data_IF_970686117980
#
_entry.id   IF_970686117980
#
_cell.length_a   1.000
_cell.length_b   1.000
_cell.length_c   1.000
_cell.angle_alpha   90.00
_cell.angle_beta   90.00
_cell.angle_gamma   90.00
#
_symmetry.space_group_name_H-M   'P 1'
#
loop_
_entity.id
_entity.type
_entity.pdbx_description
1 polymer ?
#
# COMPACT_ATOMS: atom_id res chain seq x y z
N UNK A 1 7.54 31.40 -17.99
CA UNK A 1 8.27 30.88 -16.42
C UNK A 1 9.63 30.47 -16.61
N UNK A 2 10.09 30.94 -15.76
CA UNK A 2 11.53 30.18 -15.61
C UNK A 2 11.11 29.41 -14.60
N UNK A 3 11.62 27.81 -14.74
CA UNK A 3 11.92 26.87 -14.04
C UNK A 3 12.61 27.25 -12.88
N UNK A 4 12.57 27.47 -11.78
CA UNK A 4 13.24 26.97 -10.64
C UNK A 4 14.57 25.87 -10.65
N UNK A 5 15.92 26.09 -10.66
CA UNK A 5 16.65 24.93 -11.29
C UNK A 5 16.42 23.58 -10.25
N UNK A 6 16.50 22.63 -10.51
CA UNK A 6 16.52 21.72 -9.77
C UNK A 6 17.19 21.51 -8.72
N UNK A 7 16.86 20.79 -7.43
CA UNK A 7 17.44 20.59 -5.73
C UNK A 7 18.70 19.99 -6.04
N UNK A 8 19.69 20.22 -5.28
CA UNK A 8 20.76 19.47 -5.46
C UNK A 8 21.14 18.00 -5.25
N UNK A 9 20.05 17.53 -4.35
CA UNK A 9 19.76 16.10 -4.09
C UNK A 9 19.23 15.72 -5.29
N UNK A 10 18.00 16.32 -6.02
CA UNK A 10 17.70 16.01 -7.39
C UNK A 10 18.76 15.57 -8.46
N UNK A 11 19.79 16.82 -8.76
CA UNK A 11 20.49 16.20 -9.53
C UNK A 11 22.12 15.49 -9.52
N UNK A 12 22.12 15.73 -7.37
CA UNK A 12 22.81 14.43 -7.24
C UNK A 12 22.63 12.70 -7.50
N UNK A 13 21.13 12.68 -7.77
CA UNK A 13 20.35 11.26 -7.67
C UNK A 13 20.32 10.93 -9.06
N UNK A 14 20.25 11.97 -10.18
CA UNK A 14 20.26 11.98 -11.41
C UNK A 14 21.58 11.95 -11.84
N UNK A 15 22.57 12.13 -11.48
CA UNK A 15 23.69 11.93 -11.39
C UNK A 15 24.18 10.57 -10.95
N UNK A 16 23.84 9.56 -9.77
CA UNK A 16 23.97 8.96 -9.65
C UNK A 16 23.94 7.65 -10.54
N UNK A 17 22.38 8.06 -10.67
CA UNK A 17 21.34 6.57 -11.17
C UNK A 17 22.20 6.43 -13.25
N UNK A 18 22.42 7.60 -13.48
CA UNK A 18 23.23 7.95 -15.08
C UNK A 18 24.70 7.45 -14.94
N UNK A 19 25.37 7.56 -14.00
CA UNK A 19 26.37 7.09 -13.61
C UNK A 19 26.93 5.82 -12.70
N UNK A 20 25.99 4.96 -12.39
CA UNK A 20 26.59 3.95 -11.06
C UNK A 20 27.88 3.27 -10.74
N UNK A 21 28.85 3.07 -12.59
CA UNK A 21 29.72 2.39 -12.82
C UNK A 21 30.54 3.39 -12.21
N UNK A 22 30.75 4.65 -12.21
CA UNK A 22 31.67 5.99 -11.98
C UNK A 22 31.65 5.96 -10.14
N UNK A 23 30.24 5.62 -9.35
CA UNK A 23 30.26 5.98 -8.41
C UNK A 23 30.25 4.63 -7.64
N UNK A 24 30.04 3.61 -7.71
CA UNK A 24 30.29 2.12 -7.19
C UNK A 24 31.06 1.12 -7.90
N UNK A 25 31.93 0.27 -7.17
CA UNK A 25 32.61 -0.52 -7.11
C UNK A 25 31.95 -2.03 -7.53
N UNK A 26 31.87 -3.06 -8.25
CA UNK A 26 31.30 -4.00 -7.83
C UNK A 26 32.56 -5.25 -7.28
N UNK A 27 32.06 -5.54 -6.41
CA UNK A 27 33.34 -6.37 -5.53
C UNK A 27 32.50 -7.82 -5.14
N UNK A 28 33.23 -8.76 -5.30
CA UNK A 28 32.72 -10.13 -4.74
C UNK A 28 33.08 -10.73 -3.72
N UNK A 29 31.94 -10.79 -2.94
CA UNK A 29 32.22 -11.50 -1.48
C UNK A 29 31.57 -12.61 -0.80
N UNK A 30 32.26 -13.70 -0.74
CA UNK A 30 31.45 -15.21 -0.15
C UNK A 30 30.01 -15.75 -1.23
N UNK A 31 31.13 -15.22 -2.32
CA UNK A 31 30.55 -15.99 -4.01
C UNK A 31 29.37 -15.06 -4.48
N UNK A 32 29.30 -13.70 -3.77
CA UNK A 32 28.21 -12.96 -3.89
C UNK A 32 28.90 -11.44 -5.08
N UNK A 33 28.16 -10.95 -5.77
CA UNK A 33 28.52 -9.55 -5.92
C UNK A 33 27.87 -8.45 -5.48
N UNK A 34 28.31 -7.70 -4.75
CA UNK A 34 27.51 -6.26 -4.05
C UNK A 34 28.69 -5.00 -5.21
N UNK A 35 27.22 -3.90 -4.69
CA UNK A 35 28.40 -2.62 -5.07
C UNK A 35 28.87 -1.59 -3.92
N UNK A 36 29.88 -1.63 -3.94
CA UNK A 36 30.25 -0.59 -2.60
C UNK A 36 30.65 1.10 -3.19
N UNK A 37 30.66 1.71 -2.62
CA UNK A 37 31.05 3.11 -3.21
C UNK A 37 32.20 3.23 -3.00
N UNK A 38 32.98 3.39 -3.92
CA UNK A 38 34.65 3.77 -4.47
C UNK A 38 35.13 4.39 -3.37
N UNK A 39 34.89 5.43 -2.77
CA UNK A 39 35.05 5.54 -1.60
C UNK A 39 34.71 5.54 -0.57
N UNK A 40 35.58 4.75 0.08
CA UNK A 40 35.10 3.82 1.35
C UNK A 40 34.25 4.73 2.69
N UNK A 41 34.76 6.23 2.78
CA UNK A 41 34.30 7.26 3.15
C UNK A 41 33.13 8.18 3.19
N UNK A 42 32.65 7.63 2.20
CA UNK A 42 31.23 7.77 1.53
C UNK A 42 29.63 7.41 2.08
N UNK A 43 29.15 8.14 2.80
CA UNK A 43 27.99 7.95 3.43
C UNK A 43 26.62 8.81 2.97
N UNK A 44 25.24 7.90 2.26
CA UNK A 44 24.67 8.80 1.75
C UNK A 44 23.87 9.31 2.61
N UNK A 45 23.24 10.44 3.28
CA UNK A 45 22.37 11.08 3.78
C UNK A 45 20.97 10.47 3.52
N UNK A 46 19.86 10.62 4.09
CA UNK A 46 18.39 10.04 3.85
C UNK A 46 17.52 10.61 2.83
N UNK A 47 17.74 11.99 3.00
CA UNK A 47 17.67 13.13 1.94
C UNK A 47 17.97 12.95 0.20
N UNK A 48 19.42 12.17 0.34
CA UNK A 48 19.85 11.13 -1.20
C UNK A 48 19.36 9.97 -1.08
N UNK A 49 19.22 9.15 -0.88
CA UNK A 49 19.28 7.62 -0.45
C UNK A 49 17.82 7.44 -0.77
N UNK A 50 17.27 7.84 0.24
CA UNK A 50 15.58 7.77 -0.34
C UNK A 50 15.38 8.23 -1.59
N UNK A 51 15.35 9.37 -2.24
CA UNK A 51 15.28 9.47 -3.43
C UNK A 51 15.92 8.93 -4.74
N UNK A 52 17.36 8.34 -4.64
CA UNK A 52 17.79 7.57 -5.31
C UNK A 52 17.10 5.98 -5.43
N UNK A 53 16.59 5.54 -3.69
CA UNK A 53 15.96 4.44 -4.11
C UNK A 53 14.45 4.34 -4.99
N UNK A 54 14.01 5.54 -4.88
CA UNK A 54 12.61 5.38 -5.68
C UNK A 54 13.04 5.76 -7.19
N UNK A 55 14.36 6.66 -7.33
CA UNK A 55 14.64 6.47 -8.33
C UNK A 55 14.75 5.25 -8.96
N UNK A 56 15.11 4.10 -8.91
CA UNK A 56 15.57 2.93 -9.53
C UNK A 56 14.61 1.97 -9.85
N UNK A 57 14.15 1.97 -11.31
CA UNK A 57 13.60 1.58 -12.19
C UNK A 57 13.85 -0.09 -12.20
N UNK A 58 12.45 -0.58 -13.06
CA UNK A 58 12.58 -2.28 -12.97
C UNK A 58 14.04 -2.71 -13.74
N UNK A 59 14.69 -1.68 -14.56
CA UNK A 59 15.87 -2.37 -15.22
C UNK A 59 16.85 -2.28 -14.53
N UNK A 60 17.45 -1.22 -13.74
CA UNK A 60 18.07 -1.03 -12.69
C UNK A 60 17.95 -1.10 -11.01
N UNK A 61 17.06 -1.90 -10.55
CA UNK A 61 16.66 -2.41 -9.20
C UNK A 61 17.23 -3.77 -8.94
N UNK A 62 18.07 -4.11 -8.58
CA UNK A 62 18.41 -5.27 -8.77
C UNK A 62 19.34 -5.88 -7.34
N UNK A 63 18.91 -6.84 -6.93
CA UNK A 63 19.88 -7.64 -5.60
C UNK A 63 21.39 -7.15 -5.03
N UNK A 64 21.90 -7.09 -6.79
CA UNK A 64 23.07 -6.69 -6.33
C UNK A 64 22.93 -4.86 -6.01
N UNK A 65 22.57 -4.01 -6.67
CA UNK A 65 22.45 -2.90 -6.49
C UNK A 65 21.92 -2.31 -5.12
N UNK A 66 21.08 -3.14 -4.77
CA UNK A 66 20.31 -3.09 -3.86
C UNK A 66 21.39 -2.64 -2.25
N UNK A 67 22.22 -4.00 -2.55
CA UNK A 67 23.68 -3.47 -1.31
C UNK A 67 24.35 -2.30 -1.46
N UNK A 68 24.08 -0.95 -2.08
CA UNK A 68 24.53 0.19 -1.49
C UNK A 68 23.43 0.77 -0.67
N UNK A 69 22.32 0.45 -0.44
CA UNK A 69 21.91 0.89 0.93
C UNK A 69 22.24 0.04 2.01
N UNK A 70 22.84 -0.41 2.22
CA UNK A 70 23.87 -1.51 3.38
C UNK A 70 23.62 -0.11 4.55
N UNK A 71 22.93 -0.59 5.71
CA UNK A 71 23.00 0.40 6.73
C UNK A 71 23.94 0.85 7.16
N UNK A 72 25.27 0.59 6.88
CA UNK A 72 26.25 1.34 7.74
C UNK A 72 26.92 2.76 7.38
N UNK A 73 26.19 2.86 5.49
CA UNK A 73 26.38 3.90 5.11
C UNK A 73 24.99 4.82 4.62
N UNK A 74 23.85 4.58 4.51
CA UNK A 74 22.80 4.48 4.67
C UNK A 74 22.15 4.58 5.49
N UNK A 75 20.74 5.19 5.32
CA UNK A 75 19.33 5.28 6.46
C UNK A 75 18.35 5.54 5.39
N UNK A 76 17.56 4.22 5.89
CA UNK A 76 16.39 4.84 4.88
C UNK A 76 14.98 4.81 5.90
N UNK A 77 14.44 5.77 5.58
CA UNK A 77 12.45 6.06 6.41
C UNK A 77 11.67 5.85 5.78
N UNK A 78 11.40 5.73 4.41
CA UNK A 78 10.86 5.99 3.67
C UNK A 78 11.26 5.03 2.16
N UNK A 79 10.65 4.00 1.38
CA UNK A 79 11.23 3.02 0.74
C UNK A 79 9.97 2.76 -0.56
N UNK A 80 10.47 3.14 -1.59
CA UNK A 80 9.21 2.81 -2.72
C UNK A 80 10.12 1.66 -3.51
N UNK A 81 9.36 0.63 -3.50
CA UNK A 81 9.69 -0.19 -4.65
C UNK A 81 8.44 -0.48 -5.24
N UNK A 82 8.80 -0.32 -6.93
CA UNK A 82 7.74 -0.28 -8.22
C UNK A 82 8.25 -1.53 -8.66
N UNK A 83 7.45 -2.29 -9.46
CA UNK A 83 7.54 -2.99 -10.40
C UNK A 83 8.99 -4.03 -9.99
N UNK A 84 9.03 -4.60 -9.44
CA UNK A 84 10.05 -5.16 -8.70
C UNK A 84 10.55 -6.45 -9.03
N UNK A 85 10.56 -6.46 -10.76
CA UNK A 85 10.40 -8.44 -11.67
C UNK A 85 11.39 -8.36 -10.78
N UNK A 86 13.33 -7.99 -10.75
CA UNK A 86 14.40 -8.25 -10.38
C UNK A 86 14.88 -8.16 -9.49
N UNK A 87 13.98 -8.22 -8.55
CA UNK A 87 14.38 -8.48 -6.85
C UNK A 87 13.99 -9.81 -6.22
N UNK A 88 14.83 -10.19 -5.39
CA UNK A 88 14.57 -11.41 -4.84
C UNK A 88 13.98 -11.20 -3.13
N UNK A 89 13.83 -11.80 -2.22
CA UNK A 89 13.19 -11.96 -1.08
C UNK A 89 15.05 -11.59 -0.41
N UNK A 90 16.05 -12.46 -1.00
CA UNK A 90 17.10 -12.22 -0.20
C UNK A 90 17.85 -10.74 -0.94
N UNK A 91 17.72 -10.02 -1.48
CA UNK A 91 18.09 -8.57 -1.76
C UNK A 91 17.24 -7.90 -0.70
N UNK A 92 15.63 -8.08 -0.86
CA UNK A 92 15.48 -7.02 0.48
C UNK A 92 15.40 -7.18 2.29
N UNK A 93 16.68 -8.06 2.09
CA UNK A 93 16.69 -8.52 3.58
C UNK A 93 17.77 -7.43 3.58
N UNK A 94 18.36 -6.37 2.98
CA UNK A 94 18.99 -5.13 3.13
C UNK A 94 18.09 -4.29 4.25
N UNK A 95 16.74 -4.06 3.80
CA UNK A 95 15.60 -3.70 5.02
C UNK A 95 15.44 -3.75 6.14
N UNK A 96 15.79 -4.92 6.56
CA UNK A 96 16.29 -5.68 7.62
C UNK A 96 16.45 -4.61 8.82
N UNK A 97 17.43 -3.96 8.63
CA UNK A 97 18.56 -3.02 9.80
C UNK A 97 17.96 -1.87 9.64
N UNK A 98 17.31 -1.07 8.66
CA UNK A 98 16.70 -0.06 8.50
C UNK A 98 15.73 -0.03 9.41
N UNK A 99 15.58 1.34 9.57
CA UNK A 99 14.18 1.71 10.74
C UNK A 99 13.16 2.12 9.53
N UNK A 100 11.83 1.61 8.90
CA UNK A 100 11.39 2.13 7.84
C UNK A 100 9.91 2.25 8.78
N UNK A 101 9.65 3.67 8.39
CA UNK A 101 8.30 3.95 8.87
C UNK A 101 6.79 3.97 7.82
N UNK A 102 7.63 4.00 6.41
CA UNK A 102 6.90 4.36 5.25
C UNK A 102 7.24 3.32 4.07
N UNK A 103 6.43 2.30 3.38
CA UNK A 103 6.64 1.45 2.72
C UNK A 103 5.65 1.36 1.52
N UNK A 104 5.95 1.64 0.28
CA UNK A 104 5.83 1.87 -0.28
C UNK A 104 6.16 0.37 -1.65
N UNK A 105 5.08 -0.82 -1.91
CA UNK A 105 6.02 -1.68 -2.64
C UNK A 105 4.28 -2.09 -3.64
N UNK A 106 4.55 -1.38 -4.97
CA UNK A 106 3.31 -1.49 -5.65
C UNK A 106 3.99 -2.12 -6.82
N UNK A 107 2.63 -2.77 -7.67
CA UNK A 107 3.24 -3.62 -9.10
C UNK A 107 4.15 -5.10 -8.65
N UNK A 108 4.56 -5.46 -7.44
CA UNK A 108 5.34 -6.47 -7.42
C UNK A 108 4.96 -7.67 -7.42
N UNK A 109 5.25 -8.76 -8.44
CA UNK A 109 4.33 -9.88 -8.73
C UNK A 109 5.55 -11.14 -8.05
N UNK A 110 6.90 -10.74 -8.44
CA UNK A 110 7.81 -11.62 -8.32
C UNK A 110 8.16 -12.34 -6.90
N UNK A 111 7.64 -11.14 -6.00
CA UNK A 111 7.53 -11.39 -4.45
C UNK A 111 6.76 -10.86 -3.65
N UNK A 112 6.13 -12.05 -3.03
CA UNK A 112 4.55 -11.14 -2.22
C UNK A 112 4.35 -10.72 -1.32
N UNK A 113 3.46 -9.95 -0.72
CA UNK A 113 3.53 -8.95 0.45
C UNK A 113 4.32 -9.58 1.96
N UNK A 114 3.77 -10.92 2.21
CA UNK A 114 4.25 -11.72 3.22
C UNK A 114 6.11 -11.79 3.34
N UNK A 115 6.51 -11.91 2.02
CA UNK A 115 8.20 -12.27 1.85
C UNK A 115 8.25 -10.57 1.87
N UNK A 116 8.21 -9.68 1.17
CA UNK A 116 8.21 -7.97 1.82
C UNK A 116 8.52 -7.58 3.40
N UNK A 117 7.10 -8.30 4.02
CA UNK A 117 6.96 -7.95 5.58
C UNK A 117 8.06 -8.63 6.02
N UNK A 118 8.35 -9.96 5.73
CA UNK A 118 9.13 -11.07 6.04
C UNK A 118 10.48 -10.74 5.91
N UNK A 119 11.10 -9.66 5.54
CA UNK A 119 12.31 -8.99 5.37
C UNK A 119 12.36 -7.84 6.16
N UNK A 120 11.53 -7.33 6.73
CA UNK A 120 11.31 -6.09 7.87
C UNK A 120 12.07 -6.58 9.20
N UNK A 121 13.17 -5.85 10.13
CA UNK A 121 13.28 -6.11 11.27
C UNK A 121 12.66 -5.59 11.90
N UNK A 122 12.61 -5.85 13.79
CA UNK A 122 11.48 -5.84 14.69
C UNK A 122 11.10 -4.39 14.82
N UNK A 123 11.92 -3.69 14.79
CA UNK A 123 12.10 -2.35 14.74
C UNK A 123 10.86 -1.94 13.79
N UNK A 124 10.93 -1.86 12.38
CA UNK A 124 10.11 -1.60 11.53
C UNK A 124 8.86 -2.37 11.38
N UNK A 125 9.00 -3.64 11.97
CA UNK A 125 7.26 -4.19 12.18
C UNK A 125 6.66 -3.50 13.45
N UNK A 126 7.34 -2.81 14.24
CA UNK A 126 6.39 -2.27 15.33
C UNK A 126 6.68 -0.93 15.47
N UNK A 127 7.10 -0.36 14.23
CA UNK A 127 6.99 1.23 13.92
C UNK A 127 6.37 1.45 12.65
N UNK A 128 6.24 0.67 11.58
CA UNK A 128 5.72 1.00 10.18
C UNK A 128 4.26 1.84 10.47
N UNK A 129 4.21 2.52 9.65
CA UNK A 129 2.92 3.78 9.40
C UNK A 129 2.10 3.39 8.48
N UNK A 130 3.05 3.48 7.37
CA UNK A 130 2.55 3.49 6.09
C UNK A 130 2.81 2.21 5.35
N UNK A 131 2.21 1.44 4.72
CA UNK A 131 2.17 -0.01 3.78
C UNK A 131 1.22 0.42 2.81
N UNK A 132 1.59 0.50 1.74
CA UNK A 132 0.93 -0.08 0.15
C UNK A 132 1.70 -0.83 -0.50
N UNK A 133 0.60 -1.59 -0.63
CA UNK A 133 0.96 -3.13 -1.80
C UNK A 133 0.29 -3.08 -2.71
N UNK A 134 -0.75 -1.93 -3.01
CA UNK A 134 -1.47 -1.67 -4.53
C UNK A 134 -0.95 -2.73 -5.58
N UNK A 135 -2.08 -3.52 -5.70
CA UNK A 135 -1.43 -4.21 -7.55
C UNK A 135 -0.27 -5.06 -7.25
N UNK A 136 -0.02 -5.73 -5.97
CA UNK A 136 1.29 -6.54 -5.65
C UNK A 136 0.46 -7.94 -5.78
N UNK A 137 1.47 -9.11 -5.29
CA UNK A 137 0.44 -10.29 -5.11
C UNK A 137 0.66 -10.63 -4.03
N UNK A 138 -0.26 -11.13 -3.32
CA UNK A 138 -0.11 -11.91 -1.80
C UNK A 138 0.12 -13.33 -1.99
N UNK A 139 0.46 -13.87 -2.85
CA UNK A 139 1.48 -15.35 -3.35
C UNK A 139 -0.09 -16.36 -3.44
N UNK A 140 0.24 -17.81 -3.83
CA UNK A 140 -0.61 -18.50 -3.89
C UNK A 140 -0.81 -19.81 -3.04
N UNK A 141 -2.42 -20.10 -2.33
CA UNK A 141 -2.50 -21.64 -1.58
C UNK A 141 -2.83 -21.10 0.50
N UNK A 142 -1.82 -20.29 0.73
CA UNK A 142 -2.11 -20.11 2.04
C UNK A 142 -2.71 -19.25 2.42
N UNK A 143 -3.71 -18.23 2.29
CA UNK A 143 -4.73 -16.77 2.89
C UNK A 143 -3.56 -16.63 4.00
N UNK A 144 -4.08 -17.46 4.94
CA UNK A 144 -3.92 -17.04 6.57
C UNK A 144 -2.50 -17.03 6.24
N UNK A 145 -1.35 -17.13 5.81
CA UNK A 145 -0.12 -16.83 6.07
C UNK A 145 0.59 -15.15 5.81
N UNK A 146 -0.17 -14.87 4.90
CA UNK A 146 -0.46 -13.69 4.69
C UNK A 146 -0.92 -12.66 5.61
N UNK A 147 -1.77 -12.71 5.63
CA UNK A 147 -2.54 -12.07 6.67
C UNK A 147 -2.12 -12.30 8.44
N UNK A 148 -1.32 -12.90 8.35
CA UNK A 148 -0.61 -13.17 10.02
C UNK A 148 0.86 -12.38 9.48
N UNK A 149 1.47 -11.90 8.60
CA UNK A 149 2.09 -11.14 8.47
C UNK A 149 1.70 -9.32 8.55
N UNK A 150 0.46 -9.37 8.44
CA UNK A 150 -0.25 -7.86 8.20
C UNK A 150 -0.21 -7.92 9.82
N UNK A 151 -0.73 -9.03 10.63
CA UNK A 151 -1.39 -8.53 12.09
C UNK A 151 0.07 -7.92 13.14
N UNK A 152 1.33 -7.92 12.24
CA UNK A 152 2.25 -8.10 13.01
C UNK A 152 2.71 -6.29 12.98
N UNK A 153 1.84 -5.54 12.58
CA UNK A 153 2.32 -3.91 11.93
C UNK A 153 1.56 -3.18 13.04
N UNK A 154 1.48 -3.75 14.29
CA UNK A 154 0.62 -3.01 15.34
C UNK A 154 0.66 -1.30 15.40
N UNK A 155 1.59 -0.49 14.37
CA UNK A 155 1.43 0.81 14.35
C UNK A 155 0.98 1.28 13.28
N UNK A 156 0.44 0.33 12.20
CA UNK A 156 0.17 1.03 11.00
C UNK A 156 -0.90 1.90 11.04
N UNK A 157 -0.89 2.75 10.56
CA UNK A 157 -2.11 3.89 10.43
C UNK A 157 -3.02 3.59 8.99
N UNK A 158 -1.94 3.49 8.02
CA UNK A 158 -2.21 3.68 6.33
C UNK A 158 -2.23 2.40 5.85
N UNK A 159 -3.03 1.72 5.46
CA UNK A 159 -2.87 0.34 4.69
C UNK A 159 -3.42 0.34 3.81
N UNK A 160 -2.90 0.10 2.08
CA UNK A 160 -2.91 -0.03 1.03
C UNK A 160 -3.50 -1.36 0.36
N UNK A 161 -3.96 -1.78 -0.05
CA UNK A 161 -4.07 -3.28 -0.56
C UNK A 161 -5.60 -3.45 -1.52
N UNK A 162 -5.31 -2.37 -2.52
CA UNK A 162 -6.06 -2.15 -3.50
C UNK A 162 -5.55 -3.26 -4.79
N UNK A 163 -6.41 -3.85 -5.49
CA UNK A 163 -6.17 -4.48 -6.55
C UNK A 163 -4.89 -5.24 -6.04
N UNK A 164 -5.61 -6.41 -5.15
CA UNK A 164 -5.17 -7.08 -5.09
C UNK A 164 -6.10 -8.68 -4.88
N UNK A 165 -5.57 -10.24 -4.23
CA UNK A 165 -6.23 -10.77 -3.59
C UNK A 165 -7.09 -10.78 -2.35
N UNK A 166 -6.34 -9.52 -1.53
CA UNK A 166 -7.48 -9.14 -0.32
C UNK A 166 -8.68 -9.48 0.08
N UNK A 167 -8.97 -10.31 0.76
CA UNK A 167 -10.76 -10.94 1.23
C UNK A 167 -11.55 -10.58 2.29
N UNK A 168 -12.13 -10.78 2.45
CA UNK A 168 -13.31 -10.90 3.76
C UNK A 168 -12.67 -11.61 5.27
N UNK A 169 -12.02 -12.72 4.67
CA UNK A 169 -10.96 -12.87 6.13
C UNK A 169 -9.38 -12.13 6.59
N UNK A 170 -8.96 -11.59 5.56
CA UNK A 170 -7.78 -10.83 5.43
C UNK A 170 -8.27 -9.79 6.63
N UNK A 171 -10.11 -8.79 6.04
CA UNK A 171 -10.43 -7.76 6.47
C UNK A 171 -10.27 -7.98 8.27
N UNK A 172 -11.16 -9.11 8.36
CA UNK A 172 -11.64 -9.61 9.80
C UNK A 172 -10.36 -9.77 10.37
N UNK A 173 -9.01 -10.19 9.98
CA UNK A 173 -7.63 -10.25 10.83
C UNK A 173 -7.23 -8.72 11.04
N UNK A 174 -7.26 -7.61 10.14
CA UNK A 174 -6.50 -6.73 10.68
C UNK A 174 -7.55 -5.78 11.19
N UNK A 175 -8.83 -5.50 11.10
CA UNK A 175 -9.60 -4.67 11.75
C UNK A 175 -9.73 -4.99 13.30
N UNK A 176 -9.25 -6.57 13.83
CA UNK A 176 -8.54 -6.93 15.29
C UNK A 176 -7.20 -6.77 15.14
N UNK A 177 -6.57 -7.16 14.57
CA UNK A 177 -4.75 -6.62 14.49
C UNK A 177 -4.29 -5.72 14.31
N UNK A 178 -4.65 -4.35 13.93
CA UNK A 178 -4.44 -3.27 13.66
C UNK A 178 -5.11 -2.10 14.32
N UNK A 179 -4.62 -2.13 15.91
CA UNK A 179 -5.14 -0.93 16.51
C UNK A 179 -5.31 0.48 16.19
N UNK A 180 -4.13 0.37 15.65
CA UNK A 180 -3.97 1.97 14.80
C UNK A 180 -4.16 2.68 13.55
N UNK A 181 -5.23 2.05 12.88
CA UNK A 181 -5.37 2.17 11.38
C UNK A 181 -6.72 3.18 11.10
N UNK A 182 -5.84 4.05 10.73
CA UNK A 182 -6.79 5.34 10.71
C UNK A 182 -7.35 5.05 9.14
N UNK A 183 -6.46 4.25 8.09
CA UNK A 183 -7.07 5.09 6.83
C UNK A 183 -6.74 3.59 6.14
N UNK A 184 -7.68 3.00 5.60
CA UNK A 184 -7.59 1.84 4.96
C UNK A 184 -8.71 2.00 2.76
N UNK A 185 -7.77 0.98 2.39
CA UNK A 185 -8.03 1.27 0.65
C UNK A 185 -7.97 -0.36 0.47
N UNK A 186 -9.18 -0.77 0.10
CA UNK A 186 -9.23 -2.24 -0.10
C UNK A 186 -10.29 -2.21 -1.71
N UNK A 187 -10.44 -0.95 -2.55
CA UNK A 187 -10.73 -1.09 -3.62
C UNK A 187 -10.34 -1.61 -4.89
N UNK A 188 -11.14 -2.30 -5.53
CA UNK A 188 -10.79 -3.58 -6.62
C UNK A 188 -10.67 -5.08 -5.83
N UNK A 189 -10.89 -5.00 -4.73
CA UNK A 189 -10.39 -6.68 -3.71
C UNK A 189 -12.05 -7.55 -3.99
N UNK A 190 -11.49 -8.58 -3.75
CA UNK A 190 -12.48 -9.51 -3.75
C UNK A 190 -13.38 -9.70 -2.06
N UNK A 191 -13.26 -8.47 -1.62
CA UNK A 191 -13.96 -8.34 -0.02
C UNK A 191 -15.33 -8.32 -0.40
N UNK A 192 -16.29 -9.26 0.32
CA UNK A 192 -17.66 -9.40 0.11
C UNK A 192 -18.37 -9.32 1.40
N UNK A 193 -17.79 -9.21 2.62
CA UNK A 193 -18.36 -8.73 3.54
C UNK A 193 -17.44 -7.72 4.22
N UNK A 194 -17.67 -6.73 4.38
CA UNK A 194 -17.21 -5.70 5.23
C UNK A 194 -17.29 -5.56 6.94
N UNK A 195 -18.53 -6.19 7.57
CA UNK A 195 -19.10 -6.00 9.20
C UNK A 195 -18.04 -6.06 9.80
N UNK A 196 -16.61 -6.97 9.69
CA UNK A 196 -15.53 -6.17 10.47
C UNK A 196 -15.36 -5.13 10.72
N UNK A 197 -15.42 -4.27 9.59
CA UNK A 197 -15.24 -2.65 9.89
C UNK A 197 -15.49 -1.98 11.67
N UNK A 198 -17.02 -2.50 11.84
CA UNK A 198 -17.07 -2.14 12.91
C UNK A 198 -16.38 -1.85 14.39
N UNK A 199 -15.37 -2.83 14.07
CA UNK A 199 -14.31 -2.58 15.14
C UNK A 199 -13.58 -1.44 14.95
N UNK A 200 -13.28 -1.13 13.94
CA UNK A 200 -12.83 0.32 13.61
C UNK A 200 -13.27 1.57 13.26
N UNK A 201 -14.54 1.50 14.17
CA UNK A 201 -15.67 2.40 14.19
C UNK A 201 -15.32 4.16 14.92
N UNK A 202 -14.44 4.10 15.89
CA UNK A 202 -13.63 4.80 16.97
C UNK A 202 -12.70 5.33 16.43
N UNK A 203 -11.45 4.78 15.44
CA UNK A 203 -10.56 4.97 14.70
C UNK A 203 -10.23 5.62 13.02
N UNK A 204 -11.37 5.14 12.30
CA UNK A 204 -11.17 4.83 11.26
C UNK A 204 -11.22 6.30 10.35
N UNK A 205 -10.62 6.93 9.32
CA UNK A 205 -11.01 8.17 9.27
C UNK A 205 -11.03 8.07 7.66
N UNK A 206 -10.51 7.34 6.92
CA UNK A 206 -10.31 6.91 5.68
C UNK A 206 -10.79 6.00 4.81
N UNK A 207 -11.71 5.71 4.38
CA UNK A 207 -12.10 3.99 3.68
C UNK A 207 -12.40 4.18 2.16
N UNK A 208 -11.63 3.66 1.50
CA UNK A 208 -11.78 3.76 -0.52
C UNK A 208 -12.42 2.16 -0.32
N UNK A 209 -13.40 1.88 -0.93
CA UNK A 209 -14.04 0.64 -1.63
C UNK A 209 -14.22 0.66 -3.06
N UNK A 210 -13.87 1.49 -3.68
CA UNK A 210 -14.06 1.83 -5.03
C UNK A 210 -14.43 0.31 -5.65
N UNK A 211 -15.15 0.21 -6.19
CA UNK A 211 -15.57 -1.21 -7.05
C UNK A 211 -15.29 -2.15 -5.91
N UNK A 212 -15.30 -2.62 -4.87
CA UNK A 212 -16.19 -3.49 -3.92
C UNK A 212 -17.11 -4.10 -4.59
N UNK A 213 -17.89 -5.07 -4.27
CA UNK A 213 -19.34 -5.88 -4.43
C UNK A 213 -19.33 -6.45 -2.73
N UNK A 214 -20.33 -5.46 -2.31
CA UNK A 214 -20.75 -6.11 -0.95
C UNK A 214 -21.49 -7.10 -1.30
N UNK A 215 -21.73 -8.17 -0.44
CA UNK A 215 -23.00 -9.44 -0.67
C UNK A 215 -24.50 -8.67 -0.11
N UNK A 216 -24.37 -7.77 0.56
CA UNK A 216 -25.83 -7.64 1.15
C UNK A 216 -25.84 -6.02 1.92
N UNK A 217 -25.88 -5.20 0.28
CA UNK A 217 -25.28 -3.60 0.24
C UNK A 217 -25.69 -2.56 1.80
N UNK A 218 -27.54 -3.04 1.73
CA UNK A 218 -28.57 -2.40 3.05
C UNK A 218 -26.74 -2.65 4.27
N UNK A 219 -26.67 -3.93 4.54
CA UNK A 219 -25.81 -4.30 5.74
C UNK A 219 -24.71 -3.56 5.89
N UNK A 220 -23.95 -3.43 4.81
CA UNK A 220 -22.80 -2.72 4.03
C UNK A 220 -22.96 -0.92 5.01
N UNK A 221 -24.27 -0.65 4.37
CA UNK A 221 -24.78 0.78 4.99
C UNK A 221 -24.96 0.65 6.45
N UNK A 222 -25.42 -0.21 7.23
CA UNK A 222 -25.45 0.06 8.13
C UNK A 222 -24.15 -0.36 9.16
N UNK A 223 -22.72 -0.98 8.89
CA UNK A 223 -21.86 -0.76 9.28
C UNK A 223 -21.21 1.08 9.10
N UNK A 224 -21.31 1.26 7.61
CA UNK A 224 -20.71 2.48 7.61
C UNK A 224 -21.04 3.34 8.12
N UNK A 225 -22.62 3.70 8.05
CA UNK A 225 -23.11 4.63 9.08
C UNK A 225 -22.59 4.29 10.77
N UNK A 226 -21.95 3.28 11.21
CA UNK A 226 -21.46 3.40 12.39
C UNK A 226 -20.07 4.06 12.53
N UNK A 227 -19.53 4.04 11.39
CA UNK A 227 -17.81 4.83 11.34
C UNK A 227 -18.19 5.68 11.80
N UNK A 228 -18.46 6.45 13.52
CA UNK A 228 -18.42 7.42 13.50
C UNK A 228 -17.42 8.56 13.07
N UNK A 229 -15.93 8.26 12.84
CA UNK A 229 -14.82 8.90 12.83
C UNK A 229 -14.45 8.90 11.73
N UNK A 230 -15.12 8.38 10.17
CA UNK A 230 -15.08 8.53 8.88
C UNK A 230 -15.27 9.92 8.64
N UNK A 231 -14.04 10.56 7.75
CA UNK A 231 -14.17 11.60 7.13
C UNK A 231 -14.02 11.60 5.65
N UNK A 232 -13.68 10.21 4.88
CA UNK A 232 -13.40 10.12 3.24
C UNK A 232 -13.87 8.79 3.19
N UNK A 233 -15.02 8.66 2.71
CA UNK A 233 -15.71 7.59 1.78
C UNK A 233 -15.35 7.85 0.37
N UNK A 234 -14.84 6.29 -0.32
CA UNK A 234 -15.40 6.40 -1.83
C UNK A 234 -15.68 4.97 -1.93
N UNK A 235 -17.30 5.06 -2.71
CA UNK A 235 -17.66 3.18 -2.73
C UNK A 235 -17.82 3.26 -4.05
N UNK A 236 -17.80 4.31 -4.80
CA UNK A 236 -17.78 4.49 -5.82
C UNK A 236 -17.49 2.86 -7.16
N UNK A 237 -18.13 2.96 -8.53
CA UNK A 237 -18.20 1.71 -9.04
C UNK A 237 -17.57 1.84 -10.41
N UNK A 238 -17.34 1.35 -10.94
CA UNK A 238 -16.47 1.35 -12.79
C UNK A 238 -17.54 0.20 -13.12
N UNK A 239 -18.34 0.64 -14.28
CA UNK A 239 -19.17 -0.42 -14.78
C UNK A 239 -18.47 -1.45 -15.79
N UNK A 240 -17.10 -0.61 -15.87
CA UNK A 240 -16.06 -1.77 -16.94
C UNK A 240 -16.34 -3.65 -16.98
N UNK A 241 -16.04 -4.39 -18.01
CA UNK A 241 -16.39 -5.43 -18.10
C UNK A 241 -14.85 -6.18 -17.11
N UNK A 242 -14.26 -5.71 -17.12
CA UNK A 242 -12.82 -6.52 -16.31
C UNK A 242 -13.68 -6.76 -14.78
N UNK A 243 -14.61 -6.03 -14.24
CA UNK A 243 -14.51 -6.28 -12.69
C UNK A 243 -16.25 -7.44 -12.76
N UNK A 244 -16.86 -7.81 -14.04
CA UNK A 244 -17.72 -8.51 -13.76
C UNK A 244 -17.44 -10.11 -13.80
N UNK A 245 -15.94 -10.51 -13.64
CA UNK A 245 -15.87 -12.37 -13.59
C UNK A 245 -15.91 -12.68 -12.62
N UNK A 246 -16.84 -12.19 -11.42
CA UNK A 246 -17.05 -12.54 -9.93
C UNK A 246 -18.55 -12.96 -10.15
N UNK A 247 -19.28 -14.13 -10.89
CA UNK A 247 -20.19 -14.76 -10.55
C UNK A 247 -21.61 -13.93 -10.44
N UNK A 248 -22.47 -13.75 -11.59
CA UNK A 248 -23.66 -12.68 -11.94
C UNK A 248 -24.39 -13.09 -10.82
N UNK A 249 -25.06 -12.34 -10.19
CA UNK A 249 -26.41 -12.14 -9.67
C UNK A 249 -26.60 -10.90 -10.31
N UNK A 250 -27.89 -10.56 -11.27
CA UNK A 250 -28.42 -9.16 -11.55
C UNK A 250 -28.97 -8.68 -10.11
N UNK A 251 -29.00 -8.76 -9.35
CA UNK A 251 -29.76 -8.25 -8.30
C UNK A 251 -29.93 -7.01 -7.66
N UNK A 252 -30.89 -6.25 -8.04
CA UNK A 252 -31.40 -5.36 -7.76
C UNK A 252 -30.79 -4.74 -6.41
N UNK A 253 -29.58 -3.57 -6.47
CA UNK A 253 -28.76 -3.61 -4.79
C UNK A 253 -29.78 -3.41 -3.72
N UNK A 254 -31.47 -3.08 -4.28
CA UNK A 254 -32.35 -2.87 -3.16
C UNK A 254 -32.36 -1.80 -2.01
N UNK A 255 -31.18 -1.38 -2.31
CA UNK A 255 -31.35 0.33 -1.60
C UNK A 255 -31.57 1.53 -2.48
N UNK A 256 -32.61 1.88 -2.33
CA UNK A 256 -32.77 2.84 -2.90
C UNK A 256 -31.76 4.09 -2.39
N UNK A 257 -31.45 5.41 -3.10
CA UNK A 257 -30.63 6.30 -2.88
C UNK A 257 -31.00 6.97 -1.76
N UNK A 258 -32.66 6.80 -0.91
CA UNK A 258 -32.60 7.91 0.14
C UNK A 258 -32.30 7.30 0.98
N UNK A 259 -32.24 5.44 1.38
CA UNK A 259 -32.18 4.87 2.58
C UNK A 259 -30.43 5.00 2.49
N UNK A 260 -29.48 5.14 1.49
CA UNK A 260 -28.03 5.10 1.58
C UNK A 260 -27.85 6.51 1.89
N UNK A 261 -28.66 7.96 1.11
CA UNK A 261 -28.11 9.11 2.27
C UNK A 261 -28.47 9.79 3.28
N UNK A 262 -29.77 8.71 3.52
CA UNK A 262 -30.17 9.13 5.64
C UNK A 262 -28.95 8.10 6.28
N UNK A 263 -28.73 7.03 5.71
CA UNK A 263 -27.14 6.27 6.40
C UNK A 263 -26.25 7.01 6.91
N UNK A 264 -25.72 7.70 5.89
CA UNK A 264 -25.08 8.99 5.42
C UNK A 264 -24.85 9.67 6.62
N UNK A 265 -26.00 9.97 6.53
CA UNK A 265 -26.17 11.53 7.72
C UNK A 265 -26.07 10.90 8.84
N UNK A 266 -25.76 10.05 8.93
CA UNK A 266 -25.14 9.90 10.95
C UNK A 266 -23.57 9.85 10.93
N UNK A 267 -23.05 10.20 9.71
CA UNK A 267 -21.81 10.69 9.22
C UNK A 267 -21.45 12.00 10.57
N UNK A 268 -21.22 11.86 11.21
CA UNK A 268 -21.10 13.63 11.55
C UNK A 268 -19.75 14.11 11.12
N UNK A 269 -18.46 13.18 10.92
CA UNK A 269 -17.14 13.99 10.48
C UNK A 269 -16.85 13.80 9.17
N UNK A 270 -17.60 13.35 8.38
CA UNK A 270 -17.69 13.00 6.52
C UNK A 270 -17.87 14.50 5.86
N UNK A 271 -16.70 14.54 5.61
CA UNK A 271 -15.87 15.58 4.52
C UNK A 271 -16.12 15.57 2.87
N UNK A 272 -16.08 14.11 2.68
CA UNK A 272 -15.36 13.58 1.58
C UNK A 272 -16.40 12.58 0.63
N UNK A 273 -17.28 12.29 0.06
CA UNK A 273 -17.95 11.45 -0.77
C UNK A 273 -18.10 11.12 -2.00
N UNK A 274 -17.32 10.08 -2.32
CA UNK A 274 -17.63 9.63 -3.90
C UNK A 274 -18.34 8.17 -3.57
N UNK A 275 -19.46 8.51 -4.57
CA UNK A 275 -20.26 7.86 -5.20
C UNK A 275 -20.80 7.36 -6.73
N UNK A 276 -19.73 8.20 -7.59
CA UNK A 276 -19.68 7.66 -9.10
C UNK A 276 -19.79 6.55 -9.81
N UNK A 277 -20.47 6.50 -10.73
CA UNK A 277 -20.78 5.05 -11.09
C UNK A 277 -21.69 3.92 -10.55
N UNK A 278 -21.93 4.69 -9.57
CA UNK A 278 -23.25 3.51 -8.84
C UNK A 278 -24.58 3.92 -9.51
N UNK A 279 -25.49 3.23 -9.81
CA UNK A 279 -26.61 3.15 -10.49
C UNK A 279 -27.63 3.66 -9.31
N UNK A 280 -28.73 4.73 -9.85
CA UNK A 280 -29.86 4.95 -8.77
C UNK A 280 -28.80 6.74 -8.28
N UNK A 281 -27.52 6.91 -8.25
CA UNK A 281 -26.58 7.70 -7.73
C UNK A 281 -26.67 9.17 -8.90
N UNK A 282 -28.03 9.39 -9.35
CA UNK A 282 -27.75 11.08 -10.38
C UNK A 282 -27.33 12.45 -9.45
N UNK A 283 -25.98 13.40 -10.16
CA UNK A 283 -25.72 14.15 -9.48
C UNK A 283 -26.99 15.58 -8.98
N UNK A 284 -28.18 14.84 -9.93
CA UNK A 284 -29.25 16.07 -9.45
C UNK A 284 -29.94 15.67 -8.34
N UNK A 285 -29.59 14.42 -7.66
CA UNK A 285 -29.74 13.74 -6.47
C UNK A 285 -29.59 14.63 -5.17
N UNK A 286 -27.75 15.18 -5.40
CA UNK A 286 -26.99 15.58 -4.62
C UNK A 286 -27.04 16.83 -4.21
N UNK A 287 -27.92 17.34 -4.62
CA UNK A 287 -27.68 19.09 -3.71
C UNK A 287 -28.83 19.11 -2.50
#
# INVERSE_FOLDING_TARGET
MFDSPDSLANICVEFITQNVNSVFSLVQENNTYKYVFKDSSTCLPSSVSEPLFASLDEKTLTDKLLTIFDPSVTRLRRVHISNASKISSKGLRILRSHKITELVAVKSTNITVNDIIGCLGDWTLQNLRLLNVSQSTFGNNEKVRVVIALSKLKSLKCLDVSFTEFNSQGLQIITTDLPCLESLNISGTIVSDIWPLKKCKDRLKYLNMYNVKATNPKEALGVIAKLHMLQHLDISEDNDEIFQNAGEAEGDSGVNCSDFLEALCQLPNLVSLDLSGRAGFEANQLK
#
